data_IF_276722896290
#
_entry.id   IF_276722896290
#
_cell.length_a   1.000
_cell.length_b   1.000
_cell.length_c   1.000
_cell.angle_alpha   90.00
_cell.angle_beta   90.00
_cell.angle_gamma   90.00
#
_symmetry.space_group_name_H-M   'P 1'
#
loop_
_entity.id
_entity.type
_entity.pdbx_description
1 polymer ?
#
# COMPACT_ATOMS: atom_id res chain seq x y z
N UNK A 1 6.45 38.87 41.37
CA UNK A 1 7.01 37.29 41.64
C UNK A 1 5.77 36.29 41.26
N UNK A 2 4.57 36.50 40.37
CA UNK A 2 3.36 35.82 40.30
C UNK A 2 3.36 34.78 39.00
N UNK A 3 4.14 35.92 37.98
CA UNK A 3 4.15 35.40 36.82
C UNK A 3 5.05 34.28 36.22
N UNK A 4 6.14 34.37 36.34
CA UNK A 4 6.73 32.96 35.94
C UNK A 4 6.73 32.11 36.47
N UNK A 5 5.85 32.04 37.68
CA UNK A 5 5.32 30.37 38.05
C UNK A 5 4.36 30.23 37.36
N UNK A 6 3.23 30.77 36.27
CA UNK A 6 2.34 29.98 35.61
C UNK A 6 3.00 30.16 34.06
N UNK A 7 4.05 30.57 33.54
CA UNK A 7 4.56 30.17 32.51
C UNK A 7 5.38 28.85 32.68
N UNK A 8 6.42 28.87 34.08
CA UNK A 8 6.76 27.29 34.07
C UNK A 8 5.83 26.15 34.41
N UNK A 9 4.63 26.25 34.80
CA UNK A 9 3.62 25.37 34.95
C UNK A 9 3.03 24.98 33.66
N UNK A 10 3.00 25.98 32.68
CA UNK A 10 2.68 25.58 31.23
C UNK A 10 3.09 24.91 30.56
N UNK A 11 4.47 25.13 30.22
CA UNK A 11 5.82 24.71 29.89
C UNK A 11 6.05 23.09 30.34
N UNK A 12 6.29 22.66 31.65
CA UNK A 12 5.74 21.03 32.15
C UNK A 12 4.91 20.35 32.05
N UNK A 13 3.26 21.15 31.39
CA UNK A 13 2.33 19.87 31.12
C UNK A 13 2.38 19.95 29.33
N UNK A 14 2.91 21.22 28.93
CA UNK A 14 3.28 20.74 27.69
C UNK A 14 4.33 19.63 27.28
N UNK A 15 5.45 19.75 27.85
CA UNK A 15 6.49 18.82 27.61
C UNK A 15 6.52 17.71 28.08
N UNK A 16 5.22 17.50 29.41
CA UNK A 16 4.12 16.34 29.78
C UNK A 16 3.50 15.51 28.49
N UNK A 17 2.74 16.46 28.03
CA UNK A 17 1.51 15.86 26.92
C UNK A 17 2.73 15.17 25.88
N UNK A 18 3.99 16.15 25.44
CA UNK A 18 4.74 15.68 24.17
C UNK A 18 5.89 14.22 24.67
N UNK A 19 6.01 14.24 25.91
CA UNK A 19 6.37 12.88 26.29
C UNK A 19 5.83 11.92 26.52
N UNK A 20 4.57 12.02 26.87
CA UNK A 20 3.01 11.24 26.66
C UNK A 20 3.05 10.96 25.06
N UNK A 21 2.83 11.59 24.24
CA UNK A 21 2.94 11.00 22.81
C UNK A 21 3.99 10.25 22.36
N UNK A 22 5.26 10.51 22.91
CA UNK A 22 6.47 9.93 22.75
C UNK A 22 6.68 8.20 22.86
N UNK A 23 5.47 8.38 23.56
CA UNK A 23 5.45 7.09 24.59
C UNK A 23 4.17 6.09 23.91
N UNK A 24 3.57 6.33 22.65
CA UNK A 24 2.38 5.35 21.95
C UNK A 24 3.34 4.16 21.01
N UNK A 25 3.37 2.87 21.65
CA UNK A 25 4.00 2.12 21.25
C UNK A 25 3.28 2.20 19.66
N UNK A 26 4.69 1.93 18.90
CA UNK A 26 4.03 1.70 17.34
C UNK A 26 2.44 0.81 17.16
N UNK A 27 2.35 0.16 18.19
CA UNK A 27 1.28 -0.71 18.07
C UNK A 27 0.08 0.14 17.86
N UNK A 28 -0.12 0.75 18.43
CA UNK A 28 -1.30 2.31 18.63
C UNK A 28 -1.19 2.97 17.26
N UNK A 29 -0.31 3.22 16.37
CA UNK A 29 -0.40 3.86 15.53
C UNK A 29 -0.94 3.28 13.81
N UNK A 30 -1.37 1.79 14.05
CA UNK A 30 -1.44 1.17 13.09
C UNK A 30 -2.97 0.56 13.36
N UNK A 31 -3.48 0.44 14.68
CA UNK A 31 -5.25 0.36 15.16
C UNK A 31 -5.54 1.51 15.20
N UNK A 32 -4.89 2.71 15.30
CA UNK A 32 -5.62 4.54 14.70
C UNK A 32 -5.75 4.47 12.98
N UNK A 33 -4.52 4.24 12.16
CA UNK A 33 -4.64 4.07 10.84
C UNK A 33 -5.78 3.07 10.10
N UNK A 34 -5.59 1.79 11.21
CA UNK A 34 -6.85 0.82 10.21
C UNK A 34 -8.10 1.43 10.84
N UNK A 35 -8.20 1.98 12.34
CA UNK A 35 -9.66 2.15 12.83
C UNK A 35 -10.68 3.72 11.74
N UNK A 36 -9.47 4.42 11.22
CA UNK A 36 -9.77 5.55 10.45
C UNK A 36 -9.70 5.11 8.89
N UNK A 37 -9.21 3.95 8.69
CA UNK A 37 -8.93 3.37 6.89
C UNK A 37 -10.10 3.91 6.16
N UNK A 38 -11.64 3.83 6.85
CA UNK A 38 -12.44 4.72 5.39
C UNK A 38 -12.94 5.49 5.52
N UNK A 39 -12.57 6.43 6.61
CA UNK A 39 -12.51 8.09 6.25
C UNK A 39 -11.49 8.43 5.17
N UNK A 40 -10.00 8.02 5.03
CA UNK A 40 -8.52 7.91 4.62
C UNK A 40 -9.25 7.54 3.09
N UNK A 41 -9.66 6.41 2.86
CA UNK A 41 -9.95 5.85 1.40
C UNK A 41 -11.05 6.68 0.77
N UNK A 42 -12.08 7.16 1.72
CA UNK A 42 -12.99 8.45 1.15
C UNK A 42 -12.08 9.37 0.71
N UNK A 43 -11.62 10.51 1.42
CA UNK A 43 -11.05 11.19 1.08
C UNK A 43 -9.98 11.29 0.27
N UNK A 44 -8.89 10.05 -0.31
CA UNK A 44 -8.03 9.85 -1.37
C UNK A 44 -9.14 9.76 -2.34
N UNK A 45 -10.21 8.80 -2.54
CA UNK A 45 -11.87 8.53 -3.86
C UNK A 45 -11.84 9.90 -4.20
N UNK A 46 -12.69 10.84 -2.90
CA UNK A 46 -13.40 11.76 -3.58
C UNK A 46 -12.07 12.83 -4.01
N UNK A 47 -10.80 12.90 -3.32
CA UNK A 47 -9.75 13.47 -3.84
C UNK A 47 -9.43 13.39 -5.55
N UNK A 48 -10.01 12.48 -5.73
CA UNK A 48 -9.54 11.87 -7.48
C UNK A 48 -11.11 12.39 -7.97
N UNK A 49 -12.57 12.07 -7.54
CA UNK A 49 -13.61 11.95 -8.23
C UNK A 49 -14.41 13.29 -8.14
N UNK A 50 -14.53 14.39 -6.83
CA UNK A 50 -15.23 15.07 -6.54
C UNK A 50 -16.77 14.60 -6.10
N UNK A 51 -16.81 13.66 -5.47
CA UNK A 51 -17.91 12.98 -5.55
C UNK A 51 -18.98 13.88 -4.91
N UNK A 52 -20.31 13.74 -5.61
CA UNK A 52 -21.62 14.45 -5.14
C UNK A 52 -22.38 13.89 -3.60
N UNK A 53 -22.87 14.97 -3.26
CA UNK A 53 -23.14 14.22 -1.09
C UNK A 53 -24.01 12.73 -1.61
N UNK A 54 -24.35 12.32 -2.65
CA UNK A 54 -25.60 11.19 -2.65
C UNK A 54 -24.26 9.88 -2.87
N UNK A 55 -23.36 10.07 -4.00
CA UNK A 55 -21.85 9.60 -4.12
C UNK A 55 -21.04 9.57 -2.72
N UNK A 56 -21.05 10.31 -2.05
CA UNK A 56 -20.13 10.35 -1.26
C UNK A 56 -21.02 9.81 0.18
N UNK A 57 -22.54 9.77 0.78
CA UNK A 57 -23.38 8.88 1.46
C UNK A 57 -22.90 7.58 1.56
N UNK A 58 -23.15 7.14 -0.44
CA UNK A 58 -22.85 5.99 -0.48
C UNK A 58 -21.06 5.14 -0.18
N UNK A 59 -20.01 6.23 -0.58
CA UNK A 59 -19.24 5.60 -0.34
C UNK A 59 -18.52 5.37 0.74
N UNK A 60 -18.99 6.58 2.01
CA UNK A 60 -18.68 5.91 3.40
C UNK A 60 -19.08 4.52 3.71
N UNK A 61 -20.54 4.57 3.42
CA UNK A 61 -21.22 3.53 3.79
C UNK A 61 -21.00 2.14 3.30
N UNK A 62 -20.58 1.93 2.08
CA UNK A 62 -19.78 0.86 1.36
C UNK A 62 -18.57 0.57 2.31
N UNK A 63 -17.44 2.11 2.03
CA UNK A 63 -16.22 1.48 3.54
C UNK A 63 -16.55 1.18 4.85
N UNK A 64 -17.41 1.70 5.37
CA UNK A 64 -17.90 0.90 6.97
C UNK A 64 -18.19 -0.68 6.63
N UNK A 65 -19.10 -0.54 5.16
CA UNK A 65 -19.59 -2.27 5.33
C UNK A 65 -17.78 -2.77 5.25
N UNK A 66 -16.95 -2.48 4.07
CA UNK A 66 -15.96 -3.05 4.14
C UNK A 66 -15.00 -3.44 4.77
N UNK A 67 -15.01 -2.64 5.84
CA UNK A 67 -14.08 -2.43 6.71
C UNK A 67 -14.37 -3.67 8.17
N UNK A 68 -15.89 -3.63 7.82
CA UNK A 68 -16.72 -4.61 9.10
C UNK A 68 -16.30 -6.87 8.52
N UNK A 69 -16.70 -6.01 7.35
CA UNK A 69 -16.32 -7.90 6.30
C UNK A 69 -14.64 -8.45 7.09
N UNK A 70 -14.01 -7.13 6.31
CA UNK A 70 -12.53 -6.86 6.58
C UNK A 70 -12.06 -7.32 7.85
N UNK A 71 -12.52 -6.87 9.39
CA UNK A 71 -12.16 -7.60 10.61
C UNK A 71 -12.81 -8.52 10.85
N UNK A 72 -13.96 -9.04 10.15
CA UNK A 72 -14.71 -10.35 10.18
C UNK A 72 -13.35 -11.29 9.36
N UNK A 73 -13.70 -11.21 8.52
CA UNK A 73 -12.89 -12.25 7.48
C UNK A 73 -11.61 -12.34 6.92
N UNK A 74 -10.68 -11.21 6.62
CA UNK A 74 -9.28 -11.32 6.06
C UNK A 74 -8.26 -10.80 7.71
N UNK A 75 -8.50 -9.54 8.33
CA UNK A 75 -7.76 -10.02 9.74
C UNK A 75 -7.61 -11.06 10.22
N UNK A 76 -8.12 -12.30 10.63
CA UNK A 76 -7.87 -13.33 10.93
C UNK A 76 -7.29 -14.35 10.21
N UNK A 77 -7.08 -14.32 8.89
CA UNK A 77 -6.46 -14.53 8.14
C UNK A 77 -4.43 -14.06 7.84
N UNK A 78 -4.70 -12.91 8.16
CA UNK A 78 -3.81 -11.76 8.11
C UNK A 78 -3.20 -12.02 9.68
N UNK A 79 -3.26 -12.50 10.38
CA UNK A 79 -2.73 -12.64 12.20
C UNK A 79 -2.55 -14.55 11.66
N UNK A 80 -3.15 -15.13 11.16
CA UNK A 80 -2.36 -16.16 10.76
C UNK A 80 -1.40 -16.39 9.57
N UNK A 81 -1.38 -15.34 9.02
CA UNK A 81 0.23 -15.43 8.13
C UNK A 81 1.11 -14.83 8.76
N UNK A 82 0.96 -13.64 9.53
CA UNK A 82 1.78 -13.23 10.25
C UNK A 82 2.54 -14.15 11.67
N UNK A 83 1.50 -15.35 11.75
CA UNK A 83 1.99 -16.18 12.42
C UNK A 83 3.13 -17.34 12.07
N UNK A 84 2.11 -17.52 10.89
CA UNK A 84 3.25 -18.40 10.03
C UNK A 84 4.72 -17.85 9.48
N UNK A 85 4.77 -16.55 9.69
CA UNK A 85 6.18 -15.41 9.17
C UNK A 85 6.90 -15.49 9.94
N UNK A 86 6.62 -15.41 11.25
CA UNK A 86 7.25 -15.60 12.13
C UNK A 86 8.44 -16.82 12.58
N UNK A 87 8.23 -17.70 11.94
CA UNK A 87 8.81 -19.09 11.83
C UNK A 87 10.35 -18.97 10.44
N UNK A 88 10.16 -17.52 9.90
CA UNK A 88 11.57 -17.52 9.05
C UNK A 88 12.31 -16.95 10.06
N UNK A 89 11.80 -15.58 10.69
CA UNK A 89 13.39 -15.09 11.33
C UNK A 89 14.26 -15.61 11.79
N UNK A 90 14.15 -16.97 12.68
CA UNK A 90 14.90 -17.66 13.49
C UNK A 90 16.30 -18.24 13.04
N UNK A 91 16.00 -18.64 11.24
CA UNK A 91 16.72 -19.62 10.87
C UNK A 91 17.40 -18.08 9.25
N UNK A 92 17.93 -19.01 8.45
CA UNK A 92 18.07 -18.33 7.21
C UNK A 92 16.80 -18.74 6.18
N UNK A 93 16.71 -17.90 5.22
CA UNK A 93 15.28 -18.25 4.26
C UNK A 93 15.96 -17.97 2.96
N UNK A 94 15.53 -18.50 2.08
CA UNK A 94 15.71 -18.56 0.72
C UNK A 94 15.16 -17.50 -0.27
N UNK A 95 15.63 -17.23 -1.64
CA UNK A 95 13.97 -16.08 -2.47
C UNK A 95 12.54 -16.53 -2.63
N UNK A 96 12.69 -18.10 -2.76
CA UNK A 96 11.44 -19.08 -2.74
C UNK A 96 10.71 -18.90 -1.48
N UNK A 97 11.10 -18.70 -0.57
CA UNK A 97 10.73 -18.99 0.28
C UNK A 97 9.88 -17.49 1.05
N UNK A 98 10.56 -16.34 0.28
CA UNK A 98 9.83 -15.14 0.48
C UNK A 98 8.86 -14.76 -0.59
N UNK A 99 9.20 -15.74 -1.96
CA UNK A 99 7.96 -14.97 -2.86
C UNK A 99 6.75 -15.94 -2.34
N UNK A 100 7.12 -17.06 -2.04
CA UNK A 100 5.82 -17.74 -1.35
C UNK A 100 5.14 -17.22 -0.21
N UNK A 101 5.47 -16.19 0.41
CA UNK A 101 5.25 -14.89 1.67
C UNK A 101 4.68 -13.92 1.15
N UNK A 102 4.84 -13.73 -0.30
CA UNK A 102 4.84 -12.47 -0.84
C UNK A 102 3.46 -13.10 -1.64
N UNK A 103 3.39 -14.20 -2.38
CA UNK A 103 2.11 -14.96 -2.85
C UNK A 103 0.48 -15.06 -2.00
N UNK A 104 1.39 -15.46 -0.62
CA UNK A 104 0.01 -15.27 0.63
C UNK A 104 -0.41 -13.96 0.79
N UNK A 105 0.79 -13.46 0.73
CA UNK A 105 -0.01 -11.60 1.22
C UNK A 105 -0.84 -11.31 -0.03
N UNK A 106 -0.49 -11.45 -1.47
CA UNK A 106 -1.18 -11.03 -2.73
C UNK A 106 -2.16 -11.68 -3.09
N UNK A 107 -2.79 -12.66 -1.84
CA UNK A 107 -4.14 -13.13 -1.71
C UNK A 107 -4.94 -12.72 -1.11
N UNK A 108 -4.52 -12.45 -0.19
CA UNK A 108 -5.39 -11.22 1.11
C UNK A 108 -5.21 -10.02 -0.13
N UNK A 109 -4.70 -9.40 -0.50
CA UNK A 109 -4.91 -7.98 -1.61
C UNK A 109 -6.27 -8.51 -2.63
N UNK A 110 -6.33 -9.91 -3.50
CA UNK A 110 -7.42 -10.42 -4.40
C UNK A 110 -8.69 -10.10 -3.64
N UNK A 111 -8.56 -10.95 -2.29
CA UNK A 111 -9.70 -10.89 -2.16
C UNK A 111 -10.22 -9.41 -1.51
N UNK A 112 -9.57 -8.79 -1.06
CA UNK A 112 -10.07 -7.17 -0.95
C UNK A 112 -10.68 -6.66 -2.36
N UNK A 113 -9.76 -6.77 -3.47
CA UNK A 113 -10.58 -6.52 -4.86
C UNK A 113 -11.97 -6.94 -5.01
N UNK A 114 -11.84 -8.53 -5.16
CA UNK A 114 -12.99 -9.00 -5.58
C UNK A 114 -14.28 -8.58 -4.22
N UNK A 115 -14.17 -7.66 -3.19
CA UNK A 115 -15.18 -7.53 -2.28
C UNK A 115 -15.80 -5.97 -2.28
N UNK A 116 -14.65 -5.33 -3.38
CA UNK A 116 -14.86 -3.70 -3.48
C UNK A 116 -15.57 -3.67 -5.01
N UNK A 117 -15.57 -4.62 -5.65
CA UNK A 117 -15.92 -4.87 -7.20
C UNK A 117 -17.41 -4.64 -7.30
N UNK A 118 -18.45 -4.86 -6.81
CA UNK A 118 -19.77 -4.42 -6.84
C UNK A 118 -20.22 -3.03 -6.26
N UNK A 119 -19.17 -2.44 -5.16
CA UNK A 119 -19.48 -0.99 -4.90
C UNK A 119 -18.64 -0.07 -6.14
N UNK A 120 -17.35 -0.43 -6.86
CA UNK A 120 -16.65 0.27 -8.09
C UNK A 120 -17.72 0.11 -8.93
N UNK A 121 -18.33 -0.31 -9.06
CA UNK A 121 -18.97 -0.35 -10.47
C UNK A 121 -20.39 0.16 -10.02
N UNK A 122 -21.04 0.41 -9.23
CA UNK A 122 -22.05 1.49 -8.62
C UNK A 122 -21.82 2.65 -9.12
N UNK A 123 -20.33 2.89 -8.48
CA UNK A 123 -19.82 4.18 -8.59
C UNK A 123 -19.47 4.59 -9.99
N UNK A 124 -18.65 3.72 -10.85
CA UNK A 124 -18.47 3.84 -12.34
C UNK A 124 -19.37 4.22 -13.20
N UNK A 125 -20.59 3.58 -12.83
CA UNK A 125 -21.96 3.90 -13.51
C UNK A 125 -22.64 5.12 -13.13
N UNK A 126 -21.93 6.04 -11.54
CA UNK A 126 -22.48 7.02 -12.10
C UNK A 126 -21.77 8.27 -11.85
N UNK A 127 -20.82 8.01 -12.49
CA UNK A 127 -19.63 9.10 -12.74
C UNK A 127 -20.01 10.62 -14.16
N UNK A 128 -20.24 11.19 -13.95
CA UNK A 128 -20.21 12.55 -14.58
C UNK A 128 -19.13 12.36 -15.49
N UNK A 129 -19.46 13.15 -17.00
CA UNK A 129 -18.05 14.09 -17.80
C UNK A 129 -17.19 14.65 -16.79
N UNK A 130 -17.85 15.53 -16.21
CA UNK A 130 -16.56 16.43 -15.44
C UNK A 130 -15.92 15.86 -14.06
N UNK A 131 -16.54 14.51 -13.63
CA UNK A 131 -15.90 13.52 -12.93
C UNK A 131 -14.37 12.92 -13.62
N UNK A 132 -14.69 12.41 -14.85
CA UNK A 132 -14.18 12.01 -15.59
C UNK A 132 -12.90 12.58 -15.59
N UNK A 133 -13.37 13.68 -16.24
CA UNK A 133 -11.93 14.84 -16.07
C UNK A 133 -10.94 15.52 -15.00
N UNK A 134 -11.77 15.56 -13.90
CA UNK A 134 -11.08 15.62 -12.80
C UNK A 134 -10.02 14.31 -12.56
N UNK A 135 -10.36 12.88 -12.55
CA UNK A 135 -9.55 12.04 -12.70
C UNK A 135 -8.49 12.03 -13.42
N UNK A 136 -8.82 12.40 -15.05
CA UNK A 136 -7.81 12.70 -15.98
C UNK A 136 -6.50 13.81 -15.48
N UNK A 137 -7.76 14.77 -14.87
CA UNK A 137 -6.42 15.64 -14.31
C UNK A 137 -5.36 15.08 -13.46
N UNK A 138 -6.60 14.38 -12.39
CA UNK A 138 -5.43 13.92 -11.03
C UNK A 138 -4.29 12.78 -11.74
N UNK A 139 -4.55 12.41 -12.48
CA UNK A 139 -3.67 11.18 -13.18
C UNK A 139 -2.59 12.26 -13.65
N UNK A 140 -2.56 12.99 -14.91
CA UNK A 140 -1.46 13.84 -15.13
C UNK A 140 -0.86 14.54 -13.76
N UNK A 141 -1.51 14.80 -12.76
CA UNK A 141 -0.69 15.52 -11.77
C UNK A 141 0.40 14.80 -11.07
N UNK A 142 -0.28 13.70 -10.87
CA UNK A 142 0.38 12.47 -9.53
C UNK A 142 1.30 11.82 -10.73
N UNK A 143 1.65 11.81 -12.07
CA UNK A 143 2.40 11.39 -12.96
C UNK A 143 3.55 12.26 -12.94
N UNK A 144 3.10 13.60 -12.91
CA UNK A 144 4.68 14.54 -13.04
C UNK A 144 4.92 14.13 -11.63
N UNK A 145 4.49 13.91 -10.38
CA UNK A 145 5.02 13.96 -9.29
C UNK A 145 5.67 12.42 -8.97
N UNK A 146 5.05 11.20 -9.90
CA UNK A 146 5.89 10.25 -9.95
C UNK A 146 7.37 10.17 -10.83
N UNK A 147 6.87 11.23 -11.97
CA UNK A 147 8.55 11.26 -12.86
C UNK A 147 9.40 11.73 -11.97
N UNK A 148 9.04 13.33 -10.92
CA UNK A 148 9.91 13.64 -10.53
C UNK A 148 10.53 12.70 -9.03
N UNK A 149 9.98 11.72 -8.82
CA UNK A 149 10.47 10.90 -7.80
C UNK A 149 11.38 9.84 -8.36
N UNK A 150 11.21 8.91 -9.02
CA UNK A 150 11.68 7.87 -9.79
C UNK A 150 12.33 8.55 -10.95
N UNK A 151 12.58 9.59 -12.16
CA UNK A 151 12.68 9.68 -13.20
C UNK A 151 14.16 10.76 -13.03
N UNK A 152 13.60 12.00 -12.28
CA UNK A 152 14.87 12.92 -11.96
C UNK A 152 15.86 12.56 -11.64
N UNK A 153 16.77 13.17 -12.20
CA UNK A 153 18.35 13.41 -11.61
C UNK A 153 19.05 11.94 -12.24
N UNK A 154 20.71 12.16 -11.69
CA UNK A 154 21.45 11.38 -12.48
C UNK A 154 20.91 9.85 -11.70
N UNK A 155 21.58 8.89 -12.14
CA UNK A 155 21.70 7.24 -11.83
C UNK A 155 22.04 7.44 -10.65
N UNK A 156 23.11 8.01 -10.35
CA UNK A 156 23.72 7.89 -8.63
C UNK A 156 22.30 8.35 -7.78
N UNK A 157 22.25 9.79 -8.34
CA UNK A 157 20.89 10.10 -7.18
C UNK A 157 19.97 9.25 -6.68
N UNK A 158 19.56 8.50 -7.64
CA UNK A 158 18.17 7.55 -7.61
C UNK A 158 18.37 6.52 -7.14
N UNK A 159 19.27 5.63 -7.22
CA UNK A 159 20.42 4.89 -6.83
C UNK A 159 20.24 5.24 -4.65
N UNK A 160 20.82 6.15 -4.44
CA UNK A 160 21.37 6.86 -3.38
C UNK A 160 19.36 6.66 -2.80
N UNK A 161 18.44 7.63 -3.70
CA UNK A 161 17.26 7.21 -3.03
C UNK A 161 16.68 6.37 -3.01
N UNK A 162 16.65 4.96 -3.49
CA UNK A 162 16.33 3.89 -3.32
C UNK A 162 17.03 2.73 -2.29
N UNK A 163 18.31 3.33 -2.08
CA UNK A 163 18.76 2.59 -0.90
C UNK A 163 18.42 3.03 0.25
N UNK A 164 18.56 4.43 0.29
CA UNK A 164 17.79 5.06 1.70
C UNK A 164 16.65 4.35 2.20
N UNK A 165 15.82 4.51 1.24
CA UNK A 165 13.99 3.78 1.29
C UNK A 165 14.34 2.12 1.54
N UNK A 166 14.95 1.52 0.75
CA UNK A 166 15.42 0.00 1.52
C UNK A 166 15.74 0.43 2.67
N UNK A 167 16.82 1.09 3.48
CA UNK A 167 17.26 0.59 4.74
C UNK A 167 16.55 1.25 5.62
N UNK A 168 15.53 2.24 5.41
CA UNK A 168 14.52 2.76 6.10
C UNK A 168 13.47 1.61 6.66
N UNK A 169 13.17 0.87 5.44
CA UNK A 169 11.87 0.16 5.46
C UNK A 169 12.74 -1.13 6.49
N UNK A 170 13.82 -1.51 6.03
CA UNK A 170 14.45 -2.72 6.69
C UNK A 170 14.82 -2.35 8.23
N UNK A 171 15.48 -1.52 8.88
CA UNK A 171 15.45 -1.19 9.79
C UNK A 171 14.34 -0.85 10.96
N UNK A 172 12.82 -1.02 10.18
CA UNK A 172 11.92 -0.81 10.58
C UNK A 172 11.70 -2.56 11.60
N UNK A 173 12.09 -3.41 10.93
CA UNK A 173 11.62 -5.28 10.94
C UNK A 173 12.89 -4.92 12.17
N UNK A 174 14.81 -5.39 11.79
CA UNK A 174 15.73 -5.79 12.04
C UNK A 174 16.44 -4.83 13.28
N UNK A 175 16.04 -3.45 13.17
CA UNK A 175 16.41 -2.42 13.82
C UNK A 175 17.77 -1.77 13.31
N UNK A 176 18.93 -0.90 13.58
CA UNK A 176 19.99 -0.54 12.56
C UNK A 176 20.48 -1.72 11.72
N UNK A 177 21.09 -1.60 10.80
CA UNK A 177 21.39 -1.94 9.83
C UNK A 177 23.19 -1.98 10.05
N UNK A 178 24.07 -3.05 10.02
CA UNK A 178 25.72 -2.74 10.11
C UNK A 178 26.15 -2.40 8.41
N UNK A 179 26.82 -2.07 8.56
CA UNK A 179 27.66 -1.64 7.30
C UNK A 179 27.52 -2.62 6.17
N UNK A 180 27.74 -3.46 6.64
CA UNK A 180 27.70 -5.04 5.55
C UNK A 180 26.41 -5.86 5.12
N UNK A 181 24.96 -5.04 5.95
CA UNK A 181 24.29 -5.00 5.52
C UNK A 181 23.62 -3.97 4.60
N UNK A 182 24.08 -3.16 4.77
CA UNK A 182 23.61 -1.90 3.55
C UNK A 182 24.36 -1.90 2.15
N UNK A 183 25.72 -3.00 2.25
CA UNK A 183 26.17 -3.06 1.30
C UNK A 183 25.40 -4.31 0.45
N UNK A 184 24.50 -5.04 1.07
CA UNK A 184 24.04 -6.26 0.31
C UNK A 184 22.79 -5.25 -0.31
N UNK A 185 22.34 -4.27 0.37
CA UNK A 185 21.25 -3.54 -0.31
C UNK A 185 21.78 -2.65 -1.40
N UNK A 186 22.85 -1.73 -1.41
CA UNK A 186 23.39 -1.19 -2.31
C UNK A 186 24.01 -1.78 -3.74
N UNK A 187 24.36 -3.37 -3.30
CA UNK A 187 25.08 -3.81 -4.48
C UNK A 187 23.42 -4.35 -5.08
N UNK A 188 23.09 -5.12 -4.71
CA UNK A 188 21.54 -5.34 -5.24
C UNK A 188 20.76 -4.18 -5.53
N UNK A 189 20.72 -3.08 -5.37
CA UNK A 189 20.51 -1.87 -6.40
C UNK A 189 21.42 -1.09 -7.71
N UNK A 190 22.57 -1.40 -7.22
CA UNK A 190 23.54 -1.02 -8.33
C UNK A 190 23.43 -1.82 -8.96
N UNK A 191 23.20 -3.64 -9.49
CA UNK A 191 22.55 -4.36 -10.32
C UNK A 191 21.33 -4.74 -10.64
N UNK A 192 20.20 -3.90 -10.07
CA UNK A 192 18.97 -4.22 -10.61
C UNK A 192 18.42 -3.91 -12.06
N UNK A 193 18.01 -4.43 -12.42
CA UNK A 193 17.20 -4.16 -13.92
C UNK A 193 16.23 -3.35 -13.85
N UNK A 194 15.65 -2.67 -12.39
CA UNK A 194 14.59 -1.62 -12.21
C UNK A 194 14.82 -0.89 -13.39
N UNK A 195 14.14 -0.63 -14.69
CA UNK A 195 13.50 0.29 -14.91
C UNK A 195 12.48 1.58 -15.12
N UNK A 196 12.60 2.40 -14.74
CA UNK A 196 11.34 3.29 -13.87
C UNK A 196 10.84 4.11 -15.62
N UNK A 197 10.75 3.76 -16.57
CA UNK A 197 10.50 3.92 -18.08
C UNK A 197 10.03 3.14 -18.08
N UNK A 198 9.95 1.58 -17.87
CA UNK A 198 8.93 0.65 -18.24
C UNK A 198 8.27 0.11 -17.13
N UNK A 199 8.47 0.90 -16.17
CA UNK A 199 7.32 1.23 -14.74
C UNK A 199 5.95 2.10 -15.21
N UNK A 200 6.74 3.54 -15.58
CA UNK A 200 6.12 4.33 -15.72
C UNK A 200 5.21 4.13 -17.22
N UNK A 201 5.40 3.98 -18.51
CA UNK A 201 4.76 3.01 -19.22
C UNK A 201 3.46 2.66 -19.09
N UNK A 202 3.69 1.12 -18.25
CA UNK A 202 2.54 0.49 -17.66
C UNK A 202 1.86 1.35 -16.39
N UNK A 203 2.30 2.07 -16.26
CA UNK A 203 1.37 2.80 -15.11
C UNK A 203 0.34 4.15 -15.91
N UNK A 204 0.61 4.39 -17.35
CA UNK A 204 -0.14 5.40 -18.10
C UNK A 204 -0.89 4.67 -18.80
N UNK A 205 -0.46 3.11 -19.06
CA UNK A 205 -1.17 1.77 -20.04
C UNK A 205 -2.55 1.86 -18.59
N UNK A 206 -2.46 1.71 -17.55
CA UNK A 206 -3.34 1.39 -16.76
C UNK A 206 -4.69 2.40 -16.71
N UNK A 207 -3.75 3.45 -16.75
CA UNK A 207 -4.51 4.78 -16.37
C UNK A 207 -5.33 5.44 -17.54
N UNK A 208 -5.05 4.65 -18.93
CA UNK A 208 -6.39 4.75 -19.75
C UNK A 208 -6.62 4.03 -19.70
N UNK A 209 -6.28 2.42 -19.83
CA UNK A 209 -7.20 1.35 -19.17
C UNK A 209 -8.72 1.59 -18.84
N UNK A 210 -8.24 2.03 -17.10
CA UNK A 210 -9.56 2.72 -16.49
C UNK A 210 -10.14 3.62 -17.24
N UNK A 211 -9.66 4.74 -17.68
CA UNK A 211 -10.40 5.79 -18.21
C UNK A 211 -11.26 5.68 -19.13
N UNK A 212 -10.85 4.26 -20.21
CA UNK A 212 -11.79 4.14 -21.55
C UNK A 212 -12.81 3.57 -20.52
N UNK A 213 -12.48 2.52 -19.75
CA UNK A 213 -13.45 1.40 -18.90
C UNK A 213 -14.40 2.43 -18.57
N UNK A 214 -14.23 3.40 -17.65
CA UNK A 214 -14.97 4.37 -17.23
C UNK A 214 -16.05 4.98 -17.70
N UNK A 215 -15.35 5.59 -19.06
CA UNK A 215 -16.27 6.04 -20.02
C UNK A 215 -17.72 5.06 -20.78
N UNK A 216 -16.94 4.08 -20.86
CA UNK A 216 -17.74 2.93 -21.29
C UNK A 216 -18.78 2.47 -20.13
N UNK A 217 -18.54 2.95 -19.00
CA UNK A 217 -19.65 2.45 -17.75
C UNK A 217 -20.32 3.69 -17.26
N UNK A 218 -20.27 4.92 -17.50
CA UNK A 218 -20.64 5.31 -16.86
C UNK A 218 -22.00 6.16 -18.04
N UNK A 219 -22.51 6.74 -17.69
CA UNK A 219 -24.08 7.26 -18.54
C UNK A 219 -23.79 8.48 -19.52
N UNK A 220 -22.20 8.83 -19.79
CA UNK A 220 -21.68 9.51 -20.78
C UNK A 220 -21.52 8.75 -22.25
N UNK A 221 -21.83 7.58 -22.37
CA UNK A 221 -22.00 6.97 -24.15
C UNK A 221 -23.21 7.67 -24.47
N UNK A 222 -23.70 8.24 -25.91
CA UNK A 222 -24.79 8.70 -26.15
C UNK A 222 -25.50 7.75 -26.73
N UNK A 223 -24.96 6.04 -26.18
CA UNK A 223 -25.48 4.89 -26.67
C UNK A 223 -26.40 4.46 -25.34
N UNK A 224 -27.02 3.55 -25.61
CA UNK A 224 -28.44 3.36 -23.95
C UNK A 224 -27.12 2.99 -22.87
N UNK A 225 -27.35 3.53 -21.78
CA UNK A 225 -26.64 3.80 -20.47
C UNK A 225 -26.52 1.56 -20.64
N UNK A 226 -25.16 1.20 -20.28
CA UNK A 226 -25.33 -0.33 -20.36
C UNK A 226 -25.32 -0.91 -18.74
N UNK A 227 -26.32 -2.07 -18.79
CA UNK A 227 -26.82 -2.66 -17.67
C UNK A 227 -25.65 -3.06 -16.65
N UNK A 228 -25.91 -3.15 -15.44
CA UNK A 228 -25.35 -3.57 -14.34
C UNK A 228 -24.00 -4.72 -15.02
N UNK A 229 -25.23 -5.85 -15.54
CA UNK A 229 -24.07 -6.70 -15.51
C UNK A 229 -23.15 -6.68 -16.43
N UNK A 230 -23.23 -5.67 -17.84
CA UNK A 230 -22.40 -5.36 -18.29
C UNK A 230 -20.69 -4.47 -18.02
N UNK A 231 -21.57 -3.37 -16.99
CA UNK A 231 -20.57 -2.48 -16.17
C UNK A 231 -19.89 -3.80 -15.44
N UNK A 232 -19.88 -4.51 -14.91
CA UNK A 232 -19.47 -5.77 -13.87
C UNK A 232 -18.50 -6.13 -14.97
N UNK A 233 -18.76 -6.92 -16.06
CA UNK A 233 -17.82 -7.47 -16.72
C UNK A 233 -16.71 -6.24 -17.05
N UNK A 234 -16.76 -5.37 -17.69
CA UNK A 234 -16.40 -4.56 -18.36
C UNK A 234 -14.95 -4.06 -17.07
N UNK A 235 -15.70 -3.96 -16.03
CA UNK A 235 -14.86 -3.18 -15.04
C UNK A 235 -13.87 -4.66 -14.12
N UNK A 236 -14.58 -5.68 -13.79
CA UNK A 236 -13.54 -6.64 -13.94
C UNK A 236 -12.37 -7.06 -14.96
N UNK A 237 -12.61 -6.95 -15.93
CA UNK A 237 -11.82 -7.17 -17.24
C UNK A 237 -10.57 -6.33 -16.79
N UNK A 238 -10.60 -4.99 -16.39
CA UNK A 238 -10.39 -4.33 -16.31
C UNK A 238 -9.44 -4.32 -15.01
N UNK A 239 -9.28 -4.76 -13.77
CA UNK A 239 -9.22 -5.49 -12.78
C UNK A 239 -8.06 -6.59 -13.09
N UNK A 240 -8.81 -7.40 -13.95
CA UNK A 240 -7.46 -8.41 -14.49
C UNK A 240 -6.65 -7.84 -15.42
N UNK A 241 -6.83 -7.18 -16.40
CA UNK A 241 -5.55 -6.18 -17.04
C UNK A 241 -4.81 -5.62 -16.15
N UNK A 242 -5.36 -4.69 -15.09
CA UNK A 242 -4.10 -4.38 -14.23
C UNK A 242 -3.38 -5.63 -13.07
N UNK A 243 -3.94 -6.30 -12.88
CA UNK A 243 -2.98 -7.17 -12.00
C UNK A 243 -2.25 -8.10 -13.10
N UNK A 244 -2.68 -8.46 -14.24
CA UNK A 244 -2.00 -9.19 -15.23
C UNK A 244 -2.09 -8.38 -16.11
N UNK A 245 -0.93 -7.48 -16.47
CA UNK A 245 -0.62 -7.07 -17.90
C UNK A 245 -0.97 -7.25 -19.18
N UNK A 246 -1.52 -7.18 -19.99
CA UNK A 246 -1.43 -8.01 -21.75
C UNK A 246 -0.44 -7.41 -22.00
N UNK A 247 0.89 -6.62 -21.72
CA UNK A 247 1.83 -6.85 -22.34
C UNK A 247 3.04 -7.94 -21.83
N UNK A 248 3.48 -9.00 -22.70
CA UNK A 248 3.78 -10.16 -22.18
C UNK A 248 5.49 -9.47 -21.73
N UNK A 249 5.89 -8.61 -22.48
CA UNK A 249 7.25 -8.19 -22.35
C UNK A 249 7.68 -7.60 -20.79
N UNK A 250 6.13 -6.59 -20.23
CA UNK A 250 6.43 -5.87 -18.96
C UNK A 250 6.07 -7.20 -18.20
N UNK A 251 4.89 -8.04 -18.23
CA UNK A 251 5.00 -9.53 -17.37
C UNK A 251 6.55 -10.11 -17.00
N UNK A 252 7.11 -10.65 -17.89
CA UNK A 252 8.64 -10.76 -18.13
C UNK A 252 9.28 -10.42 -17.36
N UNK A 253 8.97 -8.76 -17.30
CA UNK A 253 9.75 -7.99 -16.70
C UNK A 253 9.63 -7.81 -15.16
N UNK A 254 8.45 -8.05 -14.53
CA UNK A 254 8.23 -7.69 -13.44
C UNK A 254 8.64 -9.13 -12.12
N UNK A 255 7.78 -10.27 -13.17
CA UNK A 255 8.41 -11.26 -12.49
C UNK A 255 9.80 -11.51 -12.29
N UNK A 256 10.82 -10.98 -12.97
CA UNK A 256 12.19 -10.86 -12.87
C UNK A 256 12.42 -10.03 -11.68
N UNK A 257 11.88 -8.98 -11.65
CA UNK A 257 11.89 -8.16 -10.57
C UNK A 257 11.26 -8.80 -9.10
N UNK A 258 10.38 -9.06 -8.86
CA UNK A 258 9.66 -9.83 -7.68
C UNK A 258 10.83 -11.20 -7.61
N UNK A 259 11.34 -11.87 -8.58
CA UNK A 259 12.25 -12.56 -8.29
C UNK A 259 13.54 -12.40 -7.50
N UNK A 260 14.61 -11.32 -8.18
CA UNK A 260 15.11 -10.35 -7.44
C UNK A 260 15.10 -9.55 -6.44
N UNK A 261 14.30 -9.12 -6.04
CA UNK A 261 13.64 -8.54 -4.56
C UNK A 261 13.73 -9.50 -3.51
N UNK A 262 12.98 -10.49 -3.87
CA UNK A 262 12.64 -11.78 -3.23
C UNK A 262 14.02 -12.52 -2.61
N UNK A 263 15.63 -12.44 -3.60
CA UNK A 263 16.79 -13.09 -3.40
C UNK A 263 17.10 -12.34 -2.19
N UNK A 264 17.35 -10.82 -2.80
CA UNK A 264 17.66 -9.43 -2.18
C UNK A 264 17.43 -9.85 -0.77
N UNK A 265 16.07 -9.68 -0.15
CA UNK A 265 15.69 -10.20 0.69
C UNK A 265 16.02 -11.17 1.56
N UNK A 266 16.19 -12.19 1.23
CA UNK A 266 16.78 -13.37 2.00
C UNK A 266 18.48 -12.96 1.65
N UNK A 267 19.20 -12.81 1.13
CA UNK A 267 20.65 -12.21 1.35
C UNK A 267 20.54 -10.95 2.61
N UNK A 268 20.00 -10.20 2.42
CA UNK A 268 20.06 -9.32 3.70
C UNK A 268 19.70 -10.07 4.95
N UNK A 269 18.19 -11.02 4.75
CA UNK A 269 17.88 -11.42 6.14
C UNK A 269 19.02 -12.52 6.64
N UNK A 270 19.60 -13.20 5.56
CA UNK A 270 20.45 -14.33 6.14
C UNK A 270 21.80 -13.60 6.27
N UNK A 271 22.38 -12.26 6.34
CA UNK A 271 23.06 -11.46 6.60
C UNK A 271 23.23 -11.06 8.17
N UNK A 272 21.73 -11.09 8.62
CA UNK A 272 21.39 -10.25 10.09
C UNK A 272 22.19 -10.98 11.48
N UNK A 273 22.01 -10.87 12.53
CA UNK A 273 22.52 -10.90 13.56
C UNK A 273 21.45 -11.73 14.65
N UNK A 274 21.63 -12.64 15.14
CA UNK A 274 20.71 -13.40 16.29
C UNK A 274 19.60 -12.09 16.69
N UNK A 275 20.19 -11.55 16.89
CA UNK A 275 19.67 -9.76 18.06
C UNK A 275 18.66 -9.07 17.05
N UNK A 276 18.65 -9.17 16.35
CA UNK A 276 17.73 -8.71 14.83
C UNK A 276 17.08 -9.69 14.24
N UNK A 277 17.58 -11.25 14.29
CA UNK A 277 16.12 -11.76 13.66
C UNK A 277 14.94 -11.38 15.11
N UNK A 278 15.69 -12.08 16.46
CA UNK A 278 14.77 -11.97 17.51
C UNK A 278 13.67 -10.37 17.30
N UNK A 279 14.61 -9.18 16.87
CA UNK A 279 13.40 -8.13 17.10
C UNK A 279 12.63 -8.17 15.64
N UNK A 280 13.12 -8.89 14.64
CA UNK A 280 12.30 -9.32 13.34
C UNK A 280 10.26 -9.80 13.90
N UNK A 281 10.63 -11.42 14.52
CA UNK A 281 9.76 -11.87 15.37
C UNK A 281 9.14 -11.40 16.28
N UNK A 282 9.77 -10.25 16.85
CA UNK A 282 8.36 -9.73 17.90
C UNK A 282 7.87 -8.46 17.46
N UNK A 283 8.82 -8.11 16.42
CA UNK A 283 7.86 -7.05 15.36
C UNK A 283 6.26 -7.90 14.68
N UNK A 284 6.86 -8.72 13.89
CA UNK A 284 6.09 -9.51 13.29
C UNK A 284 4.88 -10.20 14.26
N UNK A 285 5.15 -10.88 15.68
CA UNK A 285 4.14 -10.55 17.09
C UNK A 285 3.25 -9.76 17.46
N UNK A 286 3.95 -8.89 17.02
CA UNK A 286 3.09 -7.11 17.56
C UNK A 286 2.47 -7.00 16.40
N UNK A 287 2.96 -6.96 15.48
CA UNK A 287 1.30 -7.40 14.33
C UNK A 287 0.75 -8.35 14.23
N UNK A 288 0.57 -9.21 14.43
CA UNK A 288 0.06 -10.41 14.78
C UNK A 288 -0.93 -10.00 16.16
N UNK A 289 -0.35 -9.31 17.10
CA UNK A 289 -1.89 -9.12 17.93
C UNK A 289 -2.69 -8.28 17.66
N UNK A 290 -1.88 -7.31 17.39
CA UNK A 290 -2.72 -5.87 16.33
C UNK A 290 -3.79 -5.89 15.50
N UNK A 291 -3.39 -7.29 14.55
CA UNK A 291 -4.62 -7.72 13.60
C UNK A 291 -5.80 -8.97 14.28
N UNK A 292 -5.04 -9.40 15.77
CA UNK A 292 -6.58 -10.18 16.50
C UNK A 292 -7.25 -9.14 17.04
N UNK A 293 -6.56 -7.98 18.01
CA UNK A 293 -7.34 -7.10 18.46
C UNK A 293 -8.50 -6.27 17.62
N UNK A 294 -7.81 -6.24 16.87
CA UNK A 294 -8.41 -5.46 15.54
C UNK A 294 -10.03 -6.29 15.37
N UNK A 295 -9.85 -7.60 14.78
CA UNK A 295 -10.55 -8.61 14.55
C UNK A 295 -11.75 -8.58 15.58
N UNK A 296 -11.03 -8.31 16.52
CA UNK A 296 -12.04 -8.67 17.88
C UNK A 296 -13.21 -7.61 18.14
N UNK A 297 -12.60 -6.27 17.83
CA UNK A 297 -13.46 -4.88 17.79
C UNK A 297 -14.40 -4.93 17.01
N UNK A 298 -15.93 -5.03 17.81
CA UNK A 298 -17.31 -5.01 16.77
C UNK A 298 -17.52 -3.22 16.27
#
# INVERSE_FOLDING_TARGET
MSDSRRLVVGWCRIIGLLLCLGLLPACSAIKLGYNNAPDLVYWWLDGYADLTELQSLKARDDLARLQQWHRATELPKIAELLQSAQQIPPGNTTGDQVCGLLADVRARFDAVVAQVEPTAVTLAMGLSAAQLGRIEAKFAKTNAEWRDDWMAGSLAKRQTKRLKTAVERSEQFYGNLEERQVAVLRDFIAGSDFDAQISYAERLRRQQDLLQTLRQTSALSGEARPGVPQAAAALHAYLERSVHSPNPAYRAYLEREIRDNCKAFAQLHNSTTPTQRERAVRRLAAYERDARELASQR
#
